data_IF_001812017320
#
_entry.id   IF_001812017320
#
_cell.length_a   1.000
_cell.length_b   1.000
_cell.length_c   1.000
_cell.angle_alpha   90.00
_cell.angle_beta   90.00
_cell.angle_gamma   90.00
#
_symmetry.space_group_name_H-M   'P 1'
#
loop_
_entity.id
_entity.type
_entity.pdbx_description
1 polymer ?
#
# COMPACT_ATOMS: atom_id res chain seq x y z
N UNK A 1 -17.49 0.27 1.32
CA UNK A 1 -17.56 -1.34 1.69
C UNK A 1 -17.54 -1.71 2.77
N UNK A 2 -18.07 -2.67 3.01
CA UNK A 2 -18.14 -3.59 4.74
C UNK A 2 -16.76 -3.40 4.92
N UNK A 3 -16.08 -3.17 6.11
CA UNK A 3 -15.16 -3.45 7.03
C UNK A 3 -14.32 -4.31 6.12
N UNK A 4 -15.41 -5.71 6.81
CA UNK A 4 -14.68 -7.23 6.78
C UNK A 4 -14.43 -7.27 5.44
N UNK A 5 -14.64 -6.56 3.99
CA UNK A 5 -14.21 -6.75 2.75
C UNK A 5 -12.33 -5.98 2.74
N UNK A 6 -11.88 -4.84 3.36
CA UNK A 6 -10.85 -4.39 3.47
C UNK A 6 -10.08 -5.64 4.43
N UNK A 7 -10.21 -6.76 5.48
CA UNK A 7 -9.53 -6.99 5.88
C UNK A 7 -9.37 -8.69 5.06
N UNK A 8 -10.07 -8.66 4.65
CA UNK A 8 -10.36 -10.23 3.28
C UNK A 8 -9.15 -9.43 2.67
N UNK A 9 -8.92 -8.57 1.98
CA UNK A 9 -8.29 -8.22 1.03
C UNK A 9 -6.95 -7.89 1.14
N UNK A 10 -6.53 -6.68 2.75
CA UNK A 10 -5.34 -7.15 3.62
C UNK A 10 -5.01 -8.63 3.43
N UNK A 11 -5.82 -9.83 4.02
CA UNK A 11 -5.45 -11.33 4.24
C UNK A 11 -4.83 -11.85 2.83
N UNK A 12 -5.52 -11.36 1.94
CA UNK A 12 -5.28 -12.10 0.59
C UNK A 12 -3.44 -11.47 -0.29
N UNK A 13 -4.18 -9.71 0.10
CA UNK A 13 -2.42 -9.33 -0.06
C UNK A 13 -1.27 -9.66 0.69
N UNK A 14 -1.21 -10.28 1.95
CA UNK A 14 -0.63 -10.56 2.84
C UNK A 14 0.04 -12.11 2.06
N UNK A 15 -0.90 -13.04 1.98
CA UNK A 15 -0.61 -14.23 1.31
C UNK A 15 0.45 -14.28 0.12
N UNK A 16 -0.42 -13.45 -0.71
CA UNK A 16 0.28 -12.76 -2.23
C UNK A 16 1.94 -12.86 -2.52
N UNK A 17 2.11 -11.63 -1.00
CA UNK A 17 3.15 -11.43 -0.60
C UNK A 17 4.09 -12.60 -0.54
N UNK A 18 3.73 -13.14 0.49
CA UNK A 18 4.39 -14.27 1.02
C UNK A 18 4.59 -15.35 -0.09
N UNK A 19 3.97 -15.69 -1.11
CA UNK A 19 3.79 -16.33 -1.92
C UNK A 19 5.00 -16.14 -3.43
N UNK A 20 4.65 -14.73 -3.27
CA UNK A 20 6.31 -14.16 -4.27
C UNK A 20 7.47 -13.68 -3.47
N UNK A 21 7.77 -14.30 -2.00
CA UNK A 21 8.43 -14.37 -1.62
C UNK A 21 8.86 -12.77 -0.72
N UNK A 22 8.42 -12.04 -0.68
CA UNK A 22 8.11 -10.57 -0.09
C UNK A 22 8.94 -10.74 1.24
N UNK A 23 9.88 -10.61 1.61
CA UNK A 23 10.13 -10.39 3.30
C UNK A 23 9.87 -8.96 3.41
N UNK A 24 10.48 -8.18 3.21
CA UNK A 24 10.00 -7.07 3.78
C UNK A 24 8.87 -5.99 3.56
N UNK A 25 8.13 -5.34 4.51
CA UNK A 25 7.02 -4.47 3.81
C UNK A 25 7.82 -3.51 5.16
N UNK A 26 7.39 -2.01 4.80
CA UNK A 26 7.02 -0.90 5.79
C UNK A 26 6.07 -0.08 5.62
N UNK A 27 5.42 -0.51 7.22
CA UNK A 27 3.59 -0.49 7.60
C UNK A 27 4.11 1.05 7.99
N UNK A 28 3.45 2.08 7.27
CA UNK A 28 3.28 3.32 7.92
C UNK A 28 1.57 3.91 8.48
N UNK A 29 1.61 4.20 9.43
CA UNK A 29 0.26 4.43 10.03
C UNK A 29 0.14 6.19 10.10
N UNK A 30 -1.14 6.51 9.48
CA UNK A 30 -1.38 7.86 8.73
C UNK A 30 -1.48 9.02 10.09
N UNK A 31 -1.99 9.92 9.91
CA UNK A 31 -2.11 11.27 10.90
C UNK A 31 -3.10 11.01 11.91
N UNK A 32 -3.95 9.90 11.71
CA UNK A 32 -4.39 10.03 13.65
C UNK A 32 -4.20 9.07 13.94
N UNK A 33 -3.48 8.21 13.94
CA UNK A 33 -2.84 7.13 15.19
C UNK A 33 -1.87 7.38 14.97
N UNK A 34 -0.90 8.70 14.87
CA UNK A 34 0.22 9.84 15.13
C UNK A 34 -0.63 10.53 16.04
N UNK A 35 -1.74 11.17 16.51
CA UNK A 35 -2.20 12.02 16.99
C UNK A 35 -2.40 11.51 18.58
N UNK A 36 -3.01 10.31 18.30
CA UNK A 36 -3.29 9.17 19.33
C UNK A 36 -2.05 8.78 20.76
N UNK A 37 -1.07 8.09 19.55
CA UNK A 37 0.07 7.87 19.88
C UNK A 37 1.59 8.24 19.01
N UNK A 38 1.84 9.67 19.29
CA UNK A 38 2.91 10.40 19.14
C UNK A 38 4.32 9.08 18.87
N UNK A 39 5.00 9.60 18.31
CA UNK A 39 5.97 8.36 17.43
C UNK A 39 6.13 7.28 16.96
N UNK A 40 4.92 7.21 15.79
CA UNK A 40 4.60 5.98 15.28
C UNK A 40 6.13 6.11 14.06
N UNK A 41 6.60 5.46 14.16
CA UNK A 41 7.75 5.67 12.87
C UNK A 41 7.44 4.49 12.39
N UNK A 42 7.53 4.62 10.68
CA UNK A 42 7.37 3.43 9.45
C UNK A 42 8.46 2.20 10.04
N UNK A 43 7.72 1.14 10.41
CA UNK A 43 8.27 -0.36 10.74
C UNK A 43 8.38 -1.18 9.63
N UNK A 44 10.13 -2.32 9.45
CA UNK A 44 9.59 -2.93 8.63
C UNK A 44 9.45 -4.49 9.43
N UNK A 45 8.60 -5.13 8.57
CA UNK A 45 7.84 -6.12 8.69
C UNK A 45 8.27 -7.24 8.28
N UNK A 46 7.87 -8.54 8.17
CA UNK A 46 7.49 -9.57 7.67
C UNK A 46 5.82 -9.44 6.96
N UNK A 47 5.48 -10.29 5.49
CA UNK A 47 4.07 -10.02 5.57
C UNK A 47 3.33 -10.30 6.91
N UNK A 48 4.00 -11.61 6.94
CA UNK A 48 2.46 -12.76 8.22
C UNK A 48 2.61 -11.83 9.45
N UNK A 49 3.28 -10.82 9.22
CA UNK A 49 3.38 -9.81 11.01
C UNK A 49 2.12 -8.61 10.83
N UNK A 50 2.16 -8.62 9.08
CA UNK A 50 1.48 -7.35 8.65
C UNK A 50 -0.05 -6.81 9.61
N UNK A 51 -0.58 -8.41 9.88
CA UNK A 51 -2.24 -8.47 10.56
C UNK A 51 -1.84 -8.01 12.10
N UNK A 52 -0.69 -8.75 12.45
CA UNK A 52 -0.51 -8.44 13.70
C UNK A 52 -0.48 -6.84 14.46
N UNK A 53 0.84 -6.07 13.57
CA UNK A 53 1.04 -5.17 13.59
C UNK A 53 0.02 -4.11 13.92
N UNK A 54 -0.80 -4.11 12.80
CA UNK A 54 -2.23 -3.48 12.89
C UNK A 54 -2.88 -3.84 14.23
N UNK A 55 -2.81 -5.01 14.62
CA UNK A 55 -4.18 -5.33 15.86
C UNK A 55 -3.47 -4.68 16.83
N UNK A 56 -2.23 -4.68 16.85
CA UNK A 56 -1.64 -4.04 17.78
C UNK A 56 -1.68 -2.39 17.93
N UNK A 57 -1.33 -1.98 16.95
CA UNK A 57 -1.85 -0.47 16.72
C UNK A 57 -2.99 -0.47 16.97
N UNK A 58 -4.38 -0.84 16.83
CA UNK A 58 -5.52 -0.84 17.53
C UNK A 58 -5.28 -0.75 18.69
N UNK A 59 -5.24 -1.76 19.26
CA UNK A 59 -5.17 -2.21 20.97
C UNK A 59 -4.03 -0.48 21.60
N UNK A 60 -3.19 -0.36 20.72
CA UNK A 60 -2.53 0.78 21.38
C UNK A 60 -3.42 2.13 21.88
N UNK A 61 -3.91 2.15 20.24
CA UNK A 61 -4.87 3.67 20.27
C UNK A 61 -6.27 3.51 21.49
N UNK A 62 -6.21 2.29 22.19
CA UNK A 62 -7.22 2.12 22.94
C UNK A 62 -8.46 2.15 22.04
N UNK A 63 -8.45 2.01 20.59
CA UNK A 63 -9.94 1.60 19.75
C UNK A 63 -10.19 3.30 19.09
N UNK A 64 -9.00 4.03 19.46
CA UNK A 64 -9.69 5.56 18.56
C UNK A 64 -9.07 5.40 17.68
N UNK A 65 -8.29 4.65 17.09
CA UNK A 65 -7.61 4.20 15.38
C UNK A 65 -8.43 2.90 15.13
N UNK A 66 -8.69 2.90 13.91
CA UNK A 66 -9.16 1.48 13.43
C UNK A 66 -8.49 1.39 11.76
N UNK A 67 -8.09 0.19 11.67
CA UNK A 67 -7.94 -0.13 10.22
C UNK A 67 -9.60 0.02 9.09
N UNK A 68 -9.21 0.46 8.06
CA UNK A 68 -10.36 0.70 7.77
C UNK A 68 -11.17 1.60 7.70
N UNK A 69 -11.08 2.88 8.37
CA UNK A 69 -11.25 3.87 9.37
C UNK A 69 -9.86 5.15 9.21
N UNK A 70 -9.20 4.44 9.35
CA UNK A 70 -8.01 5.28 9.28
C UNK A 70 -6.57 5.06 8.37
N UNK A 71 -5.92 5.82 7.64
CA UNK A 71 -5.22 5.60 6.65
C UNK A 71 -4.10 4.40 6.84
N UNK A 72 -3.52 3.27 6.84
CA UNK A 72 -2.54 2.47 6.59
C UNK A 72 -1.84 2.66 5.46
N UNK A 73 -0.78 2.83 5.05
CA UNK A 73 0.49 2.62 3.89
C UNK A 73 0.80 1.10 4.23
N UNK A 74 1.21 -0.10 2.84
CA UNK A 74 1.79 -0.99 3.20
C UNK A 74 3.06 -0.75 1.75
N UNK A 75 4.21 -0.69 1.51
CA UNK A 75 5.08 -0.70 0.55
C UNK A 75 5.90 -1.86 0.74
N UNK A 76 6.05 -2.47 -0.37
CA UNK A 76 6.91 -3.71 -0.50
C UNK A 76 7.81 -3.70 -1.37
N UNK A 77 8.53 -2.13 -1.61
CA UNK A 77 9.25 -2.16 -2.34
C UNK A 77 9.31 -1.16 -3.75
N UNK A 78 8.81 -1.85 -4.30
CA UNK A 78 8.40 -1.65 -6.26
C UNK A 78 7.34 -1.03 -6.00
N UNK A 79 6.10 -1.84 -5.16
CA UNK A 79 5.01 -1.02 -5.17
C UNK A 79 4.62 -0.79 -3.61
N UNK A 80 3.58 0.05 -3.25
CA UNK A 80 2.72 0.24 -2.12
C UNK A 80 1.09 0.39 -2.19
N UNK A 81 0.73 -0.04 -1.37
CA UNK A 81 -0.79 -0.14 -0.99
C UNK A 81 -1.43 0.91 -0.01
N UNK A 82 -2.20 1.62 -0.08
CA UNK A 82 -2.73 2.70 0.98
C UNK A 82 -4.52 2.46 1.02
N UNK A 83 -4.61 1.95 2.55
CA UNK A 83 -5.94 2.04 2.68
C UNK A 83 -6.14 3.27 3.17
N UNK A 84 -7.47 3.84 2.95
CA UNK A 84 -7.70 5.25 2.87
C UNK A 84 -8.50 5.24 3.98
N UNK A 85 -8.68 6.23 4.80
CA UNK A 85 -10.11 6.65 5.80
C UNK A 85 -11.00 6.81 5.21
N UNK A 86 -11.05 6.69 3.98
CA UNK A 86 -12.31 7.12 2.62
C UNK A 86 -12.89 5.75 2.32
N UNK A 87 -12.83 4.52 2.83
CA UNK A 87 -13.39 3.27 2.36
C UNK A 87 -12.49 2.91 1.32
N UNK A 88 -11.59 3.91 0.85
CA UNK A 88 -10.94 3.55 -0.29
C UNK A 88 -9.50 2.59 -0.55
N UNK A 89 -8.54 1.90 -1.51
CA UNK A 89 -7.87 1.26 -1.74
C UNK A 89 -6.90 1.92 -2.58
N UNK A 90 -5.68 2.60 -2.51
CA UNK A 90 -5.52 3.05 -3.33
C UNK A 90 -3.65 1.99 -3.91
N UNK A 91 -3.64 1.97 -5.41
CA UNK A 91 -2.30 1.15 -4.84
C UNK A 91 -1.64 2.32 -6.11
N UNK A 92 -0.16 1.96 -5.90
CA UNK A 92 0.99 2.69 -6.66
C UNK A 92 1.85 2.06 -6.74
N UNK A 93 2.50 1.91 -7.71
CA UNK A 93 3.82 0.78 -8.14
C UNK A 93 5.43 2.16 -9.40
N UNK A 94 6.56 1.51 -8.91
CA UNK A 94 7.29 2.22 -9.86
C UNK A 94 7.52 1.28 -11.46
N UNK A 95 7.29 -0.09 -10.97
CA UNK A 95 7.23 -0.64 -11.97
C UNK A 95 6.04 -1.84 -11.78
N UNK A 96 5.38 -2.48 -13.08
CA UNK A 96 4.28 -3.22 -13.17
C UNK A 96 4.95 -4.49 -13.19
N UNK A 97 5.27 -4.93 -11.55
CA UNK A 97 5.59 -6.42 -11.48
C UNK A 97 4.35 -7.37 -11.52
N UNK A 98 4.60 -8.80 -11.06
CA UNK A 98 3.85 -9.79 -10.81
C UNK A 98 3.17 -9.46 -10.02
N UNK A 99 3.34 -9.22 -9.31
CA UNK A 99 2.15 -9.01 -8.04
C UNK A 99 1.70 -7.70 -8.27
N UNK A 100 1.95 -6.95 -9.05
CA UNK A 100 0.70 -5.80 -9.20
C UNK A 100 -0.25 -6.15 -10.28
N UNK A 101 0.52 -6.99 -10.95
CA UNK A 101 -0.71 -7.41 -11.88
C UNK A 101 -2.06 -8.54 -11.54
N UNK A 102 -1.45 -9.48 -10.52
CA UNK A 102 -1.91 -10.23 -9.87
C UNK A 102 -3.78 -9.52 -8.84
N UNK A 103 -2.81 -8.62 -8.04
CA UNK A 103 -3.58 -7.47 -7.27
C UNK A 103 -4.82 -6.67 -8.09
N UNK A 104 -4.37 -6.64 -9.20
CA UNK A 104 -5.25 -5.55 -10.41
C UNK A 104 -6.26 -6.27 -10.79
N UNK A 105 -5.82 -8.01 -11.20
CA UNK A 105 -6.48 -8.89 -12.01
C UNK A 105 -7.51 -9.31 -11.02
N UNK A 106 -7.41 -9.62 -9.60
CA UNK A 106 -8.20 -9.86 -8.23
C UNK A 106 -9.37 -8.58 -8.38
N UNK A 107 -8.82 -7.06 -7.85
CA UNK A 107 -9.61 -6.39 -8.01
C UNK A 107 -10.74 -5.74 -8.96
N UNK A 108 -10.17 -6.11 -10.46
CA UNK A 108 -11.21 -6.07 -11.26
C UNK A 108 -11.86 -7.42 -11.19
N UNK A 109 -11.75 -8.26 -10.75
CA UNK A 109 -12.56 -9.40 -10.75
C UNK A 109 -13.90 -9.40 -9.71
N UNK A 110 -13.48 -8.69 -8.42
CA UNK A 110 -14.45 -8.31 -7.33
C UNK A 110 -15.19 -7.12 -7.43
N UNK A 111 -14.91 -6.63 -8.38
CA UNK A 111 -15.82 -5.35 -8.45
C UNK A 111 -15.47 -4.36 -7.11
N UNK A 112 -14.01 -4.27 -6.48
CA UNK A 112 -13.00 -3.55 -5.55
C UNK A 112 -13.33 -1.67 -6.17
N UNK A 113 -13.76 -1.10 -5.44
CA UNK A 113 -13.23 -0.10 -6.13
C UNK A 113 -12.11 1.06 -5.55
N UNK A 114 -11.38 0.78 -6.82
CA UNK A 114 -9.87 0.70 -6.40
C UNK A 114 -9.38 2.74 -7.00
N UNK A 115 -8.36 3.50 -6.47
CA UNK A 115 -7.88 4.46 -7.11
C UNK A 115 -6.35 4.16 -7.24
N UNK A 116 -5.85 3.81 -8.99
CA UNK A 116 -4.86 3.98 -9.17
C UNK A 116 -3.82 5.13 -9.35
N UNK A 117 -2.76 5.64 -9.22
CA UNK A 117 -1.79 6.54 -9.64
C UNK A 117 -0.78 6.17 -9.93
N UNK A 118 -0.33 5.88 -11.86
CA UNK A 118 0.34 5.05 -12.79
C UNK A 118 1.46 6.68 -12.50
N UNK A 119 2.07 6.43 -12.04
CA UNK A 119 3.25 7.65 -11.96
C UNK A 119 3.69 8.19 -13.93
N UNK A 120 3.91 8.84 -13.81
CA UNK A 120 4.20 8.96 -15.62
C UNK A 120 5.30 8.18 -15.94
N UNK A 121 5.65 8.04 -16.92
CA UNK A 121 6.86 7.30 -17.27
C UNK A 121 7.73 8.05 -16.86
N UNK A 122 9.14 8.47 -16.40
CA UNK A 122 10.07 9.46 -16.37
C UNK A 122 10.18 10.02 -17.87
N UNK A 123 9.98 11.23 -18.06
CA UNK A 123 10.24 11.54 -19.18
C UNK A 123 12.07 11.74 -19.44
N UNK A 124 12.50 10.33 -20.11
CA UNK A 124 13.97 10.40 -20.59
C UNK A 124 14.00 11.89 -20.74
N UNK A 125 14.99 12.83 -19.75
CA UNK A 125 15.01 13.80 -20.95
C UNK A 125 16.69 13.71 -21.69
N UNK A 126 15.85 13.41 -22.48
CA UNK A 126 17.31 13.28 -24.34
C UNK A 126 16.86 14.63 -24.54
N UNK A 127 17.49 15.84 -24.43
CA UNK A 127 17.40 16.88 -25.04
C UNK A 127 17.69 16.38 -26.46
N UNK A 128 17.56 16.82 -27.53
CA UNK A 128 17.72 16.51 -28.64
C UNK A 128 18.87 17.34 -29.27
N UNK A 129 20.34 16.65 -29.05
CA UNK A 129 21.32 17.49 -29.72
C UNK A 129 21.26 18.03 -30.80
N UNK A 130 20.98 19.54 -30.60
CA UNK A 130 20.90 20.52 -31.87
C UNK A 130 22.55 20.22 -32.50
N UNK A 131 22.60 19.70 -33.27
CA UNK A 131 23.67 19.53 -34.34
C UNK A 131 24.37 21.24 -34.82
N UNK A 132 25.20 22.04 -34.14
CA UNK A 132 25.27 22.95 -34.96
C UNK A 132 26.00 22.63 -36.18
N UNK A 133 25.28 23.06 -37.37
CA UNK A 133 25.75 23.38 -38.19
C UNK A 133 27.10 24.19 -38.94
N UNK A 134 27.82 23.67 -39.49
CA UNK A 134 29.42 24.52 -39.20
C UNK A 134 29.36 26.29 -40.20
#
# INVERSE_FOLDING_TARGET
MLKEGLRAELKHLVKLAEEHGLHRVSITFGHAWNFFHPNWKPKIVKPCQIIEEIQNAEEATKGDCFFGEDDVELAFGNFKITYCHHDDIHLHWNERGQVVEEVLARWKQNSITYLFHENPPKQTGEKPNAKRKT
#
